data_IF_758779079980
#
_entry.id   IF_758779079980
#
_cell.length_a   1.000
_cell.length_b   1.000
_cell.length_c   1.000
_cell.angle_alpha   90.00
_cell.angle_beta   90.00
_cell.angle_gamma   90.00
#
_symmetry.space_group_name_H-M   'P 1'
#
loop_
_entity.id
_entity.type
_entity.pdbx_description
1 polymer ?
#
# COMPACT_ATOMS: atom_id res chain seq x y z
N UNK A 1 11.80 12.96 -17.05
CA UNK A 1 10.59 12.36 -17.27
C UNK A 1 10.58 11.47 -16.58
N UNK A 2 9.85 10.62 -15.84
CA UNK A 2 9.75 9.25 -15.05
C UNK A 2 8.99 8.09 -15.97
N UNK A 3 8.99 7.29 -15.34
CA UNK A 3 7.78 6.06 -15.79
C UNK A 3 6.48 5.94 -14.72
N UNK A 4 5.73 6.07 -15.62
CA UNK A 4 4.41 5.78 -14.61
C UNK A 4 3.73 4.54 -14.82
N UNK A 5 3.74 3.67 -13.64
CA UNK A 5 2.50 2.97 -13.53
C UNK A 5 1.43 3.08 -12.72
N UNK A 6 0.31 2.68 -13.08
CA UNK A 6 -0.88 2.58 -12.29
C UNK A 6 -1.12 1.14 -11.81
N UNK A 7 -2.16 0.99 -10.79
CA UNK A 7 -2.05 0.18 -9.90
C UNK A 7 -3.96 0.38 -9.25
N UNK A 8 -4.88 -0.73 -9.49
CA UNK A 8 -5.77 -1.05 -9.80
C UNK A 8 -5.92 -2.23 -8.61
N UNK A 9 -7.10 -2.55 -7.29
CA UNK A 9 -7.10 -3.20 -6.59
C UNK A 9 -6.76 -2.93 -5.20
N UNK A 10 -6.83 -4.02 -4.25
CA UNK A 10 -6.32 -3.99 -2.86
C UNK A 10 -6.07 -5.20 -2.13
N UNK A 11 -4.91 -4.86 -1.39
CA UNK A 11 -5.05 -6.12 -0.32
C UNK A 11 -5.73 -6.26 1.37
N UNK A 12 -6.53 -6.87 1.28
CA UNK A 12 -6.88 -6.87 2.81
C UNK A 12 -6.35 -7.75 3.71
N UNK A 13 -6.83 -6.74 4.75
CA UNK A 13 -6.17 -7.02 5.96
C UNK A 13 -6.97 -8.11 6.99
N UNK A 14 -6.15 -8.76 7.82
CA UNK A 14 -6.80 -9.70 8.64
C UNK A 14 -7.84 -8.73 9.88
N UNK A 15 -7.07 -7.61 10.26
CA UNK A 15 -7.71 -6.34 10.84
C UNK A 15 -7.69 -5.28 10.56
N UNK A 16 -8.88 -4.03 11.04
CA UNK A 16 -8.16 -2.94 10.82
C UNK A 16 -6.93 -2.56 11.28
N UNK A 17 -6.35 -1.64 10.42
CA UNK A 17 -5.33 -0.87 11.20
C UNK A 17 -5.60 0.07 11.93
N UNK A 18 -4.80 0.28 13.72
CA UNK A 18 -4.69 1.57 14.49
C UNK A 18 -4.95 2.05 13.69
N UNK A 19 -4.88 3.50 14.66
CA UNK A 19 -4.82 4.98 13.83
C UNK A 19 -3.50 5.50 13.92
N UNK A 20 -2.86 4.79 15.05
CA UNK A 20 -1.31 4.65 15.20
C UNK A 20 -0.30 4.02 14.09
N UNK A 21 -1.01 2.75 13.87
CA UNK A 21 0.00 2.03 12.56
C UNK A 21 -0.76 2.39 11.16
N UNK A 22 -1.53 3.20 10.89
CA UNK A 22 -2.18 3.99 9.98
C UNK A 22 -1.32 4.96 10.00
N UNK A 23 -1.14 5.69 10.67
CA UNK A 23 0.01 7.58 10.44
C UNK A 23 1.16 6.57 10.42
N UNK A 24 1.93 5.69 11.42
CA UNK A 24 2.96 5.87 10.64
C UNK A 24 3.60 5.18 9.04
N UNK A 25 2.57 4.30 8.34
CA UNK A 25 2.86 4.34 7.28
C UNK A 25 2.42 5.58 6.30
N UNK A 26 1.20 6.28 6.86
CA UNK A 26 1.49 7.40 6.18
C UNK A 26 2.52 8.74 5.78
N UNK A 27 3.34 8.37 7.12
CA UNK A 27 4.64 9.13 7.67
C UNK A 27 5.88 8.45 6.31
N UNK A 28 5.28 7.05 6.55
CA UNK A 28 6.38 6.40 5.76
C UNK A 28 6.44 6.89 4.63
N UNK A 29 5.11 6.54 3.74
CA UNK A 29 4.82 7.28 2.51
C UNK A 29 5.61 8.72 2.35
N UNK A 30 5.30 10.11 2.82
CA UNK A 30 5.95 10.99 3.16
C UNK A 30 7.41 11.00 3.05
N UNK A 31 7.98 10.19 3.84
CA UNK A 31 9.54 10.32 4.42
C UNK A 31 10.04 8.88 4.61
N UNK A 32 10.02 7.84 4.13
CA UNK A 32 11.20 6.90 4.52
C UNK A 32 12.11 6.71 5.00
N UNK A 33 12.40 7.73 5.62
CA UNK A 33 13.89 7.90 6.26
C UNK A 33 13.02 7.91 7.91
N UNK A 34 11.97 8.01 7.94
CA UNK A 34 10.88 7.61 8.77
C UNK A 34 10.70 6.35 9.81
N UNK A 35 11.26 5.18 8.44
CA UNK A 35 11.38 3.94 9.15
C UNK A 35 12.44 3.63 9.87
N UNK A 36 12.23 3.09 11.01
CA UNK A 36 13.18 2.70 11.91
C UNK A 36 13.59 0.91 12.31
N UNK A 37 12.46 0.13 11.75
CA UNK A 37 12.26 -1.18 11.41
C UNK A 37 13.05 -1.92 10.13
N UNK A 38 13.97 -2.39 10.12
CA UNK A 38 14.95 -3.71 8.92
C UNK A 38 14.85 -2.80 7.68
N UNK A 39 15.10 -3.70 7.31
CA UNK A 39 15.58 -3.12 5.22
C UNK A 39 14.79 -2.99 4.31
N UNK A 40 14.60 -1.73 3.86
CA UNK A 40 13.79 -0.93 3.31
C UNK A 40 14.35 -0.69 1.75
N UNK A 41 13.74 -0.44 1.20
CA UNK A 41 14.52 -0.13 -0.81
C UNK A 41 15.12 1.34 -0.76
N UNK A 42 14.50 2.19 0.18
CA UNK A 42 15.45 3.61 0.51
C UNK A 42 15.21 4.34 -0.24
N UNK A 43 15.33 4.54 -1.82
CA UNK A 43 15.59 4.83 -2.61
C UNK A 43 14.01 5.78 -3.41
N UNK A 44 13.24 5.27 -2.97
CA UNK A 44 11.98 5.99 -3.39
C UNK A 44 10.85 6.04 -2.61
N UNK A 45 9.25 6.77 -2.67
CA UNK A 45 8.63 6.88 -1.71
C UNK A 45 8.01 5.32 -1.52
N UNK A 46 7.28 4.77 -0.53
CA UNK A 46 6.28 4.17 -0.39
C UNK A 46 5.27 4.42 -1.01
N UNK A 47 4.45 4.10 -1.91
CA UNK A 47 3.46 4.56 -2.51
C UNK A 47 1.58 3.95 -1.99
N UNK A 48 2.29 2.38 -1.09
CA UNK A 48 0.96 1.02 -0.12
C UNK A 48 0.75 2.11 0.49
N UNK A 49 -0.69 2.55 0.80
CA UNK A 49 -1.08 3.40 1.87
C UNK A 49 -2.47 2.33 2.51
N UNK A 50 -2.59 2.77 3.77
CA UNK A 50 -4.22 2.48 4.09
C UNK A 50 -5.12 2.44 3.61
N UNK A 51 -6.32 1.58 3.55
CA UNK A 51 -7.57 2.83 2.73
C UNK A 51 -8.21 3.52 3.64
N UNK A 52 -9.51 4.23 2.96
CA UNK A 52 -10.14 4.93 3.97
C UNK A 52 -10.83 4.15 5.22
N UNK A 53 -10.96 2.91 4.62
CA UNK A 53 -11.32 2.53 5.98
C UNK A 53 -10.86 1.21 6.94
N UNK A 54 -9.11 1.28 6.46
CA UNK A 54 -7.97 1.17 7.45
C UNK A 54 -8.34 -0.50 7.65
N UNK A 55 -8.65 -1.24 6.79
CA UNK A 55 -8.90 -2.55 6.73
C UNK A 55 -8.24 -2.96 5.47
N UNK A 56 -7.40 -2.54 4.82
CA UNK A 56 -7.13 -2.77 3.36
C UNK A 56 -5.87 -2.02 2.89
N UNK A 57 -4.92 -2.34 2.20
CA UNK A 57 -3.97 -1.68 1.17
C UNK A 57 -4.16 -1.00 0.14
N UNK A 58 -4.13 0.12 0.08
CA UNK A 58 -4.20 0.13 -1.83
C UNK A 58 -3.22 1.29 -2.41
N UNK A 59 -2.96 1.75 -3.25
CA UNK A 59 -1.71 2.42 -4.09
C UNK A 59 -2.49 3.87 -4.21
N UNK A 60 -1.66 4.90 -3.65
CA UNK A 60 -1.88 6.29 -3.12
C UNK A 60 -1.99 7.16 -4.62
N UNK A 61 -1.99 6.85 -5.99
CA UNK A 61 -2.51 7.60 -7.09
C UNK A 61 -1.01 8.57 -7.46
N UNK A 62 -0.36 8.06 -6.83
CA UNK A 62 0.81 9.00 -7.61
C UNK A 62 1.65 8.76 -8.71
N UNK A 63 2.28 9.60 -8.98
CA UNK A 63 2.87 9.24 -10.69
C UNK A 63 4.58 8.18 -9.92
N UNK A 64 5.18 7.76 -10.54
CA UNK A 64 6.49 7.29 -10.45
C UNK A 64 6.72 6.23 -9.31
N UNK A 65 6.00 5.02 -8.61
CA UNK A 65 6.33 4.29 -7.79
C UNK A 65 7.22 3.10 -8.38
N UNK A 66 8.06 3.83 -7.93
CA UNK A 66 9.44 2.63 -8.13
C UNK A 66 9.69 1.55 -7.27
N UNK A 67 10.23 1.07 -7.65
CA UNK A 67 10.50 -0.20 -6.40
C UNK A 67 9.39 -0.92 -5.52
N UNK A 68 7.96 -0.89 -6.69
CA UNK A 68 6.83 -1.36 -5.65
C UNK A 68 6.50 -2.70 -5.37
N UNK A 69 7.17 -3.72 -6.10
CA UNK A 69 7.34 -4.81 -5.69
C UNK A 69 8.23 -5.25 -4.29
N UNK A 70 9.36 -4.85 -4.00
CA UNK A 70 10.58 -4.28 -3.01
C UNK A 70 9.82 -3.48 -1.50
N UNK A 71 8.79 -2.82 -2.33
CA UNK A 71 7.89 -2.24 -0.91
C UNK A 71 7.11 -3.25 -0.38
N UNK A 72 6.24 -3.98 -1.47
CA UNK A 72 5.55 -4.53 -0.70
C UNK A 72 5.85 -5.62 0.03
N UNK A 73 6.90 -6.37 -0.42
CA UNK A 73 7.60 -7.02 0.36
C UNK A 73 8.22 -6.66 2.02
N UNK A 74 8.61 -4.93 2.01
CA UNK A 74 8.83 -4.64 3.11
C UNK A 74 7.35 -4.52 3.50
N UNK A 75 6.34 -3.96 3.36
CA UNK A 75 5.37 -3.61 3.87
C UNK A 75 4.40 -4.95 4.51
N UNK A 76 4.74 -6.07 3.81
CA UNK A 76 3.86 -7.38 3.94
C UNK A 76 4.96 -8.22 5.05
N UNK A 77 6.10 -7.48 5.26
CA UNK A 77 6.91 -8.46 6.73
C UNK A 77 6.53 -6.96 7.78
N UNK A 78 6.58 -5.96 7.82
CA UNK A 78 5.98 -5.05 8.76
C UNK A 78 4.36 -5.52 9.43
N UNK A 79 3.84 -5.50 8.57
CA UNK A 79 2.08 -5.92 9.04
C UNK A 79 2.23 -7.37 9.80
N UNK A 80 3.30 -8.46 9.30
CA UNK A 80 3.54 -9.92 10.00
C UNK A 80 3.92 -10.10 11.24
N UNK A 81 4.49 -8.51 11.43
CA UNK A 81 5.38 -8.12 12.75
C UNK A 81 4.31 -7.89 13.79
N UNK A 82 3.57 -7.15 12.92
CA UNK A 82 2.06 -6.56 13.93
C UNK A 82 0.68 -7.51 14.07
N UNK A 83 0.87 -8.91 13.61
CA UNK A 83 0.36 -9.75 13.53
C UNK A 83 -1.47 -9.68 12.50
N UNK A 84 -0.80 -9.14 11.55
CA UNK A 84 -1.86 -8.62 10.76
C UNK A 84 -1.39 -9.41 9.22
N UNK A 85 -2.36 -10.27 8.84
CA UNK A 85 -1.94 -10.80 7.46
C UNK A 85 -2.94 -10.46 6.49
N UNK A 86 -2.45 -10.57 5.88
CA UNK A 86 -3.12 -9.79 4.35
C UNK A 86 -2.97 -10.69 2.82
N UNK A 87 -4.11 -10.54 2.14
CA UNK A 87 -4.36 -11.17 1.33
C UNK A 87 -5.26 -10.41 0.04
N UNK A 88 -4.81 -10.35 -1.16
CA UNK A 88 -5.61 -9.68 -2.38
C UNK A 88 -4.83 -9.52 -3.82
N UNK A 89 -4.88 -8.56 -4.26
CA UNK A 89 -4.25 -8.36 -5.56
C UNK A 89 -4.45 -6.87 -5.65
N UNK A 90 -3.39 -6.36 -6.96
CA UNK A 90 -3.18 -5.35 -7.29
C UNK A 90 -3.06 -5.11 -8.49
N UNK A 91 -3.22 -4.93 -9.81
CA UNK A 91 -3.11 -5.25 -11.38
C UNK A 91 -2.36 -3.95 -11.60
N UNK A 92 -1.57 -4.14 -12.19
CA UNK A 92 -0.48 -2.90 -12.98
C UNK A 92 -0.89 -2.76 -14.38
N UNK A 93 -0.74 -1.44 -14.68
CA UNK A 93 -0.34 -0.62 -15.96
C UNK A 93 0.74 -0.15 -16.72
N UNK A 94 1.70 0.15 -16.50
CA UNK A 94 2.99 1.03 -16.92
C UNK A 94 2.06 1.47 -17.93
N UNK A 95 3.28 2.57 -18.79
CA UNK A 95 3.09 3.75 -19.86
C UNK A 95 3.21 2.20 -20.94
N UNK A 96 4.02 1.62 -21.07
CA UNK A 96 4.26 0.63 -22.17
C UNK A 96 3.03 -0.55 -22.01
N UNK A 97 2.63 -0.87 -23.43
CA UNK A 97 1.40 -1.32 -23.69
C UNK A 97 1.59 -2.67 -23.50
N UNK A 98 2.91 -3.69 -23.43
CA UNK A 98 2.80 -4.68 -22.88
C UNK A 98 3.24 -4.86 -21.08
N UNK A 99 3.22 -4.12 -20.66
CA UNK A 99 3.86 -3.92 -18.96
C UNK A 99 2.70 -3.80 -17.94
N UNK A 100 2.08 -4.91 -18.17
CA UNK A 100 0.95 -5.49 -17.47
C UNK A 100 0.97 -6.32 -16.60
N UNK A 101 0.39 -6.52 -14.87
CA UNK A 101 0.70 -7.65 -14.37
C UNK A 101 -0.47 -7.31 -12.94
N UNK A 102 -0.30 -8.33 -12.98
CA UNK A 102 -0.57 -8.36 -10.98
C UNK A 102 0.43 -8.65 -9.70
N UNK A 103 -0.22 -8.39 -9.08
CA UNK A 103 0.46 -8.72 -7.44
C UNK A 103 -0.43 -9.41 -6.99
N UNK A 104 -0.33 -10.57 -6.58
CA UNK A 104 -1.05 -11.34 -5.75
C UNK A 104 -0.35 -11.45 -4.20
N UNK A 105 -1.45 -11.37 -3.56
CA UNK A 105 -0.97 -11.98 -1.76
C UNK A 105 -2.09 -12.60 -1.05
N UNK A 106 -1.18 -13.52 -0.94
CA UNK A 106 -1.99 -14.86 -0.14
C UNK A 106 -1.17 -15.02 1.25
N UNK A 107 -2.03 -14.90 2.14
CA UNK A 107 -1.67 -15.05 3.47
C UNK A 107 -0.39 -14.41 4.05
N UNK A 108 -0.06 -13.21 3.50
CA UNK A 108 1.24 -13.11 3.45
C UNK A 108 1.94 -13.12 2.50
N UNK A 109 2.22 -14.20 1.73
CA UNK A 109 2.99 -14.38 0.68
C UNK A 109 2.64 -13.71 -0.49
N UNK A 110 3.98 -13.02 -1.78
CA UNK A 110 3.69 -12.18 -2.48
C UNK A 110 3.82 -12.93 -3.67
N UNK A 111 3.15 -13.10 -5.01
CA UNK A 111 3.63 -13.45 -6.02
C UNK A 111 3.09 -12.63 -7.22
N UNK A 112 3.99 -12.54 -8.16
CA UNK A 112 4.09 -11.61 -9.20
C UNK A 112 3.80 -12.23 -10.22
N UNK A 113 2.41 -11.75 -10.94
CA UNK A 113 1.75 -12.70 -12.46
C UNK A 113 1.94 -11.45 -13.91
N UNK A 114 2.41 -11.42 -14.84
CA UNK A 114 2.64 -10.65 -16.03
C UNK A 114 2.08 -11.39 -16.67
N UNK A 115 1.19 -9.90 -17.64
CA UNK A 115 0.03 -10.21 -18.80
C UNK A 115 -1.45 -10.28 -18.17
N UNK A 116 -2.03 -9.89 -17.33
CA UNK A 116 -3.15 -10.34 -16.36
C UNK A 116 -3.90 -8.89 -16.42
N UNK A 117 -5.59 -8.86 -16.95
CA UNK A 117 -5.99 -8.30 -17.18
C UNK A 117 -6.86 -7.20 -15.80
N UNK A 118 -6.39 -6.16 -15.73
CA UNK A 118 -7.04 -4.70 -14.41
C UNK A 118 -8.70 -5.45 -14.14
N UNK A 119 -8.86 -5.00 -12.66
CA UNK A 119 -9.82 -5.22 -11.97
C UNK A 119 -10.17 -3.69 -11.42
N UNK A 120 -11.50 -3.56 -11.46
CA UNK A 120 -11.37 -2.39 -10.84
C UNK A 120 -11.59 -1.89 -9.23
N UNK A 121 -11.26 -1.45 -8.25
CA UNK A 121 -11.59 -0.92 -7.09
C UNK A 121 -12.38 0.08 -6.25
N UNK A 122 -13.36 -0.54 -5.43
CA UNK A 122 -13.67 0.45 -4.72
C UNK A 122 -13.16 1.01 -3.20
N UNK A 123 -12.14 0.62 -3.44
CA UNK A 123 -11.23 1.39 -2.00
C UNK A 123 -10.27 2.48 -2.33
N UNK A 124 -10.79 3.68 -0.98
CA UNK A 124 -9.92 4.64 -1.50
C UNK A 124 -8.77 4.43 -1.00
N UNK A 125 -7.72 5.44 -1.15
CA UNK A 125 -6.34 5.77 -0.49
C UNK A 125 -6.81 6.57 0.71
N UNK A 126 -6.27 6.12 1.73
CA UNK A 126 -6.51 7.07 3.29
C UNK A 126 -5.53 8.12 3.37
N UNK A 127 -5.69 9.38 3.74
CA UNK A 127 -5.20 10.46 3.81
C UNK A 127 -4.56 10.99 5.00
N UNK A 128 -3.51 11.64 5.44
CA UNK A 128 -3.04 11.94 7.04
C UNK A 128 -4.41 13.09 7.48
N UNK A 129 -4.62 13.79 6.58
CA UNK A 129 -5.56 14.92 7.03
C UNK A 129 -7.07 14.11 7.23
N UNK A 130 -7.59 13.19 6.54
CA UNK A 130 -8.73 12.41 7.27
C UNK A 130 -8.53 11.89 8.10
N UNK A 131 -7.58 11.37 8.35
CA UNK A 131 -6.85 10.11 9.54
C UNK A 131 -7.11 11.16 10.68
N UNK A 132 -6.42 12.40 10.47
CA UNK A 132 -6.04 13.60 11.65
C UNK A 132 -7.76 14.08 12.21
N UNK A 133 -8.51 13.63 11.36
CA UNK A 133 -10.00 14.44 11.80
C UNK A 133 -10.59 13.41 12.50
N UNK A 134 -10.69 12.25 11.95
CA UNK A 134 -10.80 10.61 12.52
C UNK A 134 -10.06 10.58 13.89
N UNK A 135 -9.11 10.84 14.34
CA UNK A 135 -8.16 10.61 15.69
C UNK A 135 -9.48 11.88 16.36
N UNK A 136 -9.59 12.99 15.78
CA UNK A 136 -9.93 14.34 16.48
C UNK A 136 -11.61 13.85 17.17
N UNK A 137 -12.45 12.91 15.95
CA UNK A 137 -13.69 12.75 16.24
C UNK A 137 -13.83 11.00 17.73
N UNK A 138 -12.72 10.72 17.16
CA UNK A 138 -12.55 9.82 18.21
C UNK A 138 -12.57 10.16 19.51
N UNK A 139 -11.45 11.19 20.02
CA UNK A 139 -10.88 11.62 20.93
C UNK A 139 -12.29 12.32 21.47
N UNK A 140 -13.02 13.05 20.92
CA UNK A 140 -14.42 13.91 21.69
C UNK A 140 -15.90 13.02 21.44
N UNK A 141 -15.67 11.87 20.92
CA UNK A 141 -16.66 10.64 21.31
C UNK A 141 -17.00 10.38 22.64
#
# INVERSE_FOLDING_TARGET
MGYTTKFIGHIDLSRSLTLAEAKALLEFNEDPDKIEEGEHPGRSYMQWVPSETLDAIVWDQQEKFYDYEAWMTWLLAWLSVRGINASGQLDWRGESTDDIGRIVVTDGAMEVVKGEKQKASSHKPMTLEKLARMALEAATA
#
